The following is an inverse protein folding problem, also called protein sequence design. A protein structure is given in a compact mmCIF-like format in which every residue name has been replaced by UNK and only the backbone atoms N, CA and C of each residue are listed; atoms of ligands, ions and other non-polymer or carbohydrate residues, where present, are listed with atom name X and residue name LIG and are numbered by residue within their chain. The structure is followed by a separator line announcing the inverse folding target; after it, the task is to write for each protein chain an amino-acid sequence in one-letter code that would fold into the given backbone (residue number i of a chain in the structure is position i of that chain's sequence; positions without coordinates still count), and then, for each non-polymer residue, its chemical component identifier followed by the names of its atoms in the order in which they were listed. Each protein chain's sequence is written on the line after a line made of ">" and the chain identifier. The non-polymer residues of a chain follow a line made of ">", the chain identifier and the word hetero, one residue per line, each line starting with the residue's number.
data_IF_288984561965
#
_entry.id   IF_288984561965
#
_cell.length_a   1.000
_cell.length_b   1.000
_cell.length_c   1.000
_cell.angle_alpha   90.00
_cell.angle_beta   90.00
_cell.angle_gamma   90.00
#
_symmetry.space_group_name_H-M   'P 1'
#
loop_
_entity.id
_entity.type
_entity.pdbx_description
1 polymer ?
#
# COMPACT_ATOMS: atom_id res chain seq x y z
N UNK A 1 -17.65 6.09 -24.91
CA UNK A 1 -17.64 4.07 -24.42
C UNK A 1 -16.27 3.84 -24.01
N UNK A 2 -16.41 3.77 -22.84
CA UNK A 2 -15.17 3.34 -21.80
C UNK A 2 -15.80 2.33 -20.73
N UNK A 3 -15.75 1.44 -21.05
CA UNK A 3 -16.80 0.35 -20.30
C UNK A 3 -15.33 -0.34 -19.52
N UNK A 4 -14.71 0.83 -18.29
CA UNK A 4 -13.74 -0.24 -17.44
C UNK A 4 -14.50 -1.45 -17.28
N UNK A 5 -13.54 -2.34 -17.59
CA UNK A 5 -14.05 -4.01 -16.91
C UNK A 5 -14.62 -4.16 -15.22
N UNK A 6 -15.69 -4.09 -15.36
CA UNK A 6 -15.80 -4.07 -13.66
C UNK A 6 -15.68 -6.15 -13.25
N UNK A 7 -15.05 -6.50 -14.08
CA UNK A 7 -14.36 -7.81 -13.87
C UNK A 7 -13.36 -7.95 -13.96
N UNK A 8 -11.97 -7.15 -13.88
CA UNK A 8 -10.66 -6.64 -13.40
C UNK A 8 -10.61 -7.68 -12.20
N UNK A 9 -9.48 -8.72 -12.51
CA UNK A 9 -8.81 -9.45 -11.05
C UNK A 9 -7.82 -7.88 -10.53
N UNK A 10 -8.26 -8.25 -9.21
CA UNK A 10 -7.64 -7.22 -7.97
C UNK A 10 -6.76 -8.38 -7.84
N UNK A 11 -5.25 -7.68 -7.26
CA UNK A 11 -4.45 -8.41 -6.63
C UNK A 11 -3.75 -7.00 -5.62
N UNK A 12 -3.31 -7.21 -4.04
CA UNK A 12 -2.89 -6.15 -3.29
C UNK A 12 -1.56 -7.60 -3.14
N UNK A 13 -0.52 -7.14 -2.90
CA UNK A 13 0.91 -7.82 -2.38
C UNK A 13 1.57 -6.62 -1.40
N UNK A 14 1.47 -7.12 -0.05
CA UNK A 14 1.99 -6.55 1.02
C UNK A 14 2.54 -7.04 1.56
N UNK A 15 4.43 -6.73 1.35
CA UNK A 15 6.10 -6.58 1.92
C UNK A 15 6.11 -6.08 2.86
N UNK A 16 6.06 -6.22 4.31
CA UNK A 16 7.13 -5.81 5.34
C UNK A 16 8.30 -6.47 5.50
N UNK A 17 9.53 -5.66 5.56
CA UNK A 17 11.00 -5.87 5.26
C UNK A 17 11.60 -4.83 6.08
N UNK A 18 12.50 -5.70 7.41
CA UNK A 18 13.15 -4.84 8.02
C UNK A 18 13.40 -4.75 9.52
N UNK A 19 14.48 -4.32 10.16
CA UNK A 19 14.33 -4.77 12.04
C UNK A 19 15.67 -5.82 11.79
N UNK A 20 16.04 -5.93 13.17
CA UNK A 20 16.98 -6.29 13.63
C UNK A 20 17.72 -7.62 13.17
N UNK A 21 16.49 -8.12 12.84
CA UNK A 21 16.99 -10.02 12.74
C UNK A 21 16.21 -10.58 10.91
N UNK A 22 15.87 -9.58 9.97
CA UNK A 22 15.56 -9.77 8.69
C UNK A 22 14.35 -10.80 8.22
N UNK A 23 13.39 -9.89 9.44
CA UNK A 23 11.78 -11.29 8.89
C UNK A 23 11.18 -10.32 8.26
N UNK A 24 11.39 -10.94 6.93
CA UNK A 24 10.10 -10.22 5.81
C UNK A 24 8.63 -10.90 6.21
N UNK A 25 8.28 -10.27 6.31
CA UNK A 25 6.36 -10.58 6.18
C UNK A 25 6.05 -10.00 5.26
N UNK A 26 4.78 -10.91 4.30
CA UNK A 26 3.88 -11.16 3.22
C UNK A 26 2.47 -11.09 3.19
N UNK A 27 1.53 -10.36 3.12
CA UNK A 27 0.36 -10.42 3.02
C UNK A 27 -0.61 -10.60 1.55
N UNK A 28 -1.07 -11.05 1.40
CA UNK A 28 -1.87 -11.11 0.63
C UNK A 28 -3.51 -10.51 0.45
N UNK A 29 -3.82 -9.81 -0.64
CA UNK A 29 -5.29 -9.96 -0.77
C UNK A 29 -5.76 -10.08 -2.34
N UNK A 30 -6.73 -10.82 -2.33
CA UNK A 30 -7.14 -11.15 -3.46
C UNK A 30 -8.38 -11.23 -3.79
N UNK A 31 -9.62 -10.34 -3.63
CA UNK A 31 -10.73 -10.06 -3.31
C UNK A 31 -12.07 -10.64 -4.10
N UNK A 32 -12.50 -11.25 -3.65
CA UNK A 32 -14.34 -11.61 -4.94
C UNK A 32 -14.05 -10.67 -5.54
N UNK A 33 -15.71 -11.06 -6.32
CA UNK A 33 -15.54 -9.75 -7.74
C UNK A 33 -16.89 -9.06 -6.96
N UNK A 34 -17.40 -8.62 -6.07
CA UNK A 34 -18.39 -8.10 -4.91
C UNK A 34 -17.74 -7.01 -4.49
N UNK A 35 -16.35 -7.14 -4.12
CA UNK A 35 -15.52 -6.64 -3.19
C UNK A 35 -14.71 -5.43 -3.77
N UNK A 36 -14.13 -6.39 -5.57
CA UNK A 36 -13.37 -5.50 -6.14
C UNK A 36 -13.56 -4.00 -6.20
N UNK A 37 -14.64 -3.30 -6.49
CA UNK A 37 -14.91 -2.10 -6.73
C UNK A 37 -14.57 -1.16 -5.06
N UNK A 38 -14.93 -1.78 -4.08
CA UNK A 38 -14.06 -1.44 -3.17
C UNK A 38 -12.31 -1.17 -2.84
N UNK A 39 -11.87 -2.09 -3.12
CA UNK A 39 -10.39 -2.55 -3.46
C UNK A 39 -10.02 -1.50 -4.27
N UNK A 40 -10.59 -1.32 -5.44
CA UNK A 40 -10.54 -0.47 -6.77
C UNK A 40 -10.51 1.13 -5.96
N UNK A 41 -11.27 1.53 -5.10
CA UNK A 41 -11.67 2.55 -4.76
C UNK A 41 -10.38 2.64 -3.85
N UNK A 42 -9.97 2.09 -2.76
CA UNK A 42 -8.80 1.98 -1.67
C UNK A 42 -7.35 2.25 -2.13
N UNK A 43 -6.99 1.50 -3.37
CA UNK A 43 -6.27 1.37 -4.37
C UNK A 43 -6.08 3.54 -4.67
N UNK A 44 -7.30 3.51 -5.62
CA UNK A 44 -7.21 4.85 -6.61
C UNK A 44 -6.54 6.15 -5.37
N UNK A 45 -7.18 6.29 -4.44
CA UNK A 45 -6.99 7.15 -3.37
C UNK A 45 -5.44 7.76 -2.40
N UNK A 46 -4.64 6.19 -3.03
CA UNK A 46 -3.33 6.60 -2.47
C UNK A 46 -2.45 6.93 -3.38
N UNK A 47 -1.77 7.94 -2.98
CA UNK A 47 -1.04 8.91 -3.37
C UNK A 47 0.23 8.10 -4.19
N UNK A 48 0.07 7.37 -5.50
CA UNK A 48 0.85 7.28 -5.93
C UNK A 48 1.60 7.56 -6.73
N UNK A 49 1.75 8.64 -7.88
CA UNK A 49 2.04 9.61 -8.25
C UNK A 49 3.09 10.62 -6.94
N UNK A 50 2.97 11.10 -6.08
CA UNK A 50 3.57 11.84 -4.94
C UNK A 50 4.75 11.46 -4.75
N UNK A 51 5.04 9.93 -4.77
CA UNK A 51 5.67 9.24 -4.19
C UNK A 51 6.75 8.86 -5.51
N UNK A 52 6.16 8.16 -6.71
CA UNK A 52 7.12 8.15 -7.78
C UNK A 52 7.64 9.67 -7.88
N UNK A 53 7.47 10.92 -8.16
CA UNK A 53 7.68 12.10 -8.34
C UNK A 53 8.89 12.64 -7.38
N UNK A 54 8.48 12.05 -6.53
CA UNK A 54 9.75 12.42 -5.29
C UNK A 54 9.33 14.02 -4.71
N UNK A 55 8.11 14.42 -5.17
CA UNK A 55 7.88 15.85 -4.49
C UNK A 55 7.43 15.63 -3.25
N UNK A 56 7.30 14.80 -2.09
CA UNK A 56 6.93 14.93 -1.19
C UNK A 56 7.86 14.93 -0.46
N UNK A 57 9.07 14.38 -0.58
CA UNK A 57 10.73 14.66 -0.06
C UNK A 57 10.91 16.23 -0.35
N UNK A 58 10.51 16.49 -1.15
CA UNK A 58 10.46 18.50 -1.39
C UNK A 58 9.30 18.97 -0.44
N UNK A 59 8.08 18.59 -0.72
CA UNK A 59 7.16 19.54 -0.09
C UNK A 59 7.06 19.37 1.36
N UNK A 60 7.76 18.30 2.16
CA UNK A 60 7.76 18.37 3.68
C UNK A 60 8.78 19.21 3.32
N UNK A 61 9.84 19.82 2.87
CA UNK A 61 10.93 19.90 3.61
C UNK A 61 10.88 21.74 3.53
N UNK A 62 9.85 21.73 2.85
CA UNK A 62 9.10 23.74 2.61
C UNK A 62 8.46 23.59 3.56
N UNK A 63 7.75 22.87 4.19
CA UNK A 63 6.70 22.87 5.62
C UNK A 63 7.88 22.94 6.89
N UNK A 64 8.25 24.26 7.46
CA UNK A 64 8.89 24.52 8.21
C UNK A 64 8.16 24.43 9.31
N UNK A 65 7.25 23.62 10.23
CA UNK A 65 6.67 23.47 11.20
C UNK A 65 6.63 21.50 11.05
N UNK A 66 6.29 20.77 10.37
CA UNK A 66 5.98 19.51 10.60
C UNK A 66 6.95 18.78 10.97
N UNK A 67 7.31 17.88 12.03
CA UNK A 67 8.01 17.29 13.13
C UNK A 67 8.78 16.17 12.14
N UNK A 68 10.00 16.37 11.66
CA UNK A 68 10.96 15.54 11.17
C UNK A 68 11.07 14.05 12.10
N UNK A 69 10.32 13.32 11.55
CA UNK A 69 10.53 12.18 12.27
C UNK A 69 11.54 11.62 12.34
N UNK A 70 12.16 10.40 14.20
CA UNK A 70 13.05 9.97 14.64
C UNK A 70 13.73 9.18 13.33
N UNK A 71 15.10 9.41 12.94
CA UNK A 71 16.34 8.29 12.22
C UNK A 71 15.97 6.99 12.66
N UNK A 72 15.33 6.70 13.74
CA UNK A 72 15.33 5.05 14.35
C UNK A 72 13.64 4.66 13.69
N UNK A 73 12.54 5.28 12.95
CA UNK A 73 11.71 4.60 12.79
C UNK A 73 11.23 4.49 11.31
N UNK A 74 12.95 4.62 10.28
CA UNK A 74 12.92 4.28 8.92
C UNK A 74 13.42 2.50 8.76
N UNK A 75 13.48 1.78 10.19
CA UNK A 75 14.31 0.67 10.03
C UNK A 75 13.37 -0.20 9.30
N UNK A 76 12.06 -0.27 9.40
CA UNK A 76 11.10 -1.00 8.11
C UNK A 76 10.91 -0.26 7.15
N UNK A 77 10.86 -1.05 5.57
CA UNK A 77 10.40 -0.80 4.47
C UNK A 77 9.15 -1.69 4.16
N UNK A 78 8.28 -0.89 3.72
CA UNK A 78 6.78 -1.47 3.19
C UNK A 78 6.70 -1.42 1.54
N UNK A 79 6.90 -2.76 1.06
CA UNK A 79 6.52 -2.34 -0.33
C UNK A 79 5.14 -3.20 -0.64
N UNK A 80 4.14 -2.20 -1.17
CA UNK A 80 2.96 -2.55 -1.71
C UNK A 80 3.18 -2.58 -3.44
N UNK A 81 2.69 -4.07 -3.46
CA UNK A 81 2.39 -4.18 -5.32
C UNK A 81 1.30 -4.62 -5.60
N UNK A 82 0.25 -4.03 -6.67
CA UNK A 82 -0.97 -4.03 -7.33
C UNK A 82 -0.86 -4.39 -8.42
N UNK A 83 -2.17 -5.56 -8.73
CA UNK A 83 -2.32 -5.65 -9.84
C UNK A 83 -3.95 -5.64 -10.31
N UNK A 84 -3.97 -5.13 -11.19
CA UNK A 84 -5.51 -4.97 -11.96
C UNK A 84 -5.88 -5.11 -13.26
N UNK A 85 -5.83 -6.27 -13.35
CA UNK A 85 -5.89 -6.73 -14.77
C UNK A 85 -4.58 -7.11 -15.58
N UNK A 86 -4.69 -5.96 -16.48
CA UNK A 86 -3.49 -5.45 -17.39
C UNK A 86 -2.53 -4.36 -16.53
N UNK A 87 -3.22 -3.24 -15.88
CA UNK A 87 -2.38 -2.78 -14.60
C UNK A 87 -1.30 -3.13 -13.71
N UNK A 88 -0.40 -2.89 -13.63
CA UNK A 88 0.74 -3.13 -12.03
C UNK A 88 0.95 -1.43 -11.92
N UNK A 89 0.94 -1.65 -10.31
CA UNK A 89 1.65 -0.60 -9.79
C UNK A 89 2.42 -0.83 -8.67
N UNK A 90 3.76 -0.67 -8.57
CA UNK A 90 4.05 -0.81 -6.83
C UNK A 90 4.60 0.58 -6.82
N UNK A 91 4.82 0.57 -5.45
CA UNK A 91 5.63 1.67 -4.42
C UNK A 91 6.43 0.52 -3.29
N UNK A 92 7.44 1.82 -2.27
CA UNK A 92 8.42 1.71 -1.62
C UNK A 92 8.20 2.62 -0.56
N UNK A 93 8.07 2.38 0.45
CA UNK A 93 7.59 3.03 1.16
C UNK A 93 8.55 3.26 2.64
N UNK A 94 9.07 4.06 3.57
CA UNK A 94 9.49 3.55 4.94
C UNK A 94 8.38 3.53 5.72
N UNK A 95 8.12 2.92 6.97
CA UNK A 95 7.15 2.91 7.73
C UNK A 95 6.83 4.10 8.46
N UNK A 96 7.54 5.40 8.33
CA UNK A 96 7.30 6.71 8.45
C UNK A 96 5.90 7.43 7.38
N UNK A 97 6.51 6.85 6.35
CA UNK A 97 5.64 7.44 4.95
C UNK A 97 4.21 6.24 4.71
N UNK A 98 4.24 5.53 5.85
CA UNK A 98 2.89 4.19 5.64
C UNK A 98 2.16 5.34 6.93
N UNK A 99 1.19 6.18 6.04
CA UNK A 99 -0.19 6.67 7.15
C UNK A 99 -1.16 7.02 5.75
N UNK A 100 -2.13 7.43 6.78
CA UNK A 100 -3.24 7.69 5.32
C UNK A 100 -3.56 6.87 4.40
N UNK A 101 -3.82 6.98 3.47
CA UNK A 101 -4.52 6.02 2.25
C UNK A 101 -3.80 4.42 2.41
N UNK A 102 -2.51 4.77 2.58
CA UNK A 102 -1.81 3.65 1.97
C UNK A 102 -1.50 2.82 3.88
N UNK A 103 -1.49 3.53 4.38
CA UNK A 103 -2.08 3.03 5.76
C UNK A 103 -3.61 1.88 5.87
N UNK A 104 -4.12 2.57 5.43
CA UNK A 104 -5.67 2.21 5.33
C UNK A 104 -5.69 0.72 4.35
N UNK A 105 -4.91 0.87 2.99
CA UNK A 105 -4.89 -0.11 2.31
C UNK A 105 -4.01 -1.33 2.96
N UNK A 106 -2.77 -1.47 3.65
CA UNK A 106 -2.32 -2.36 4.30
C UNK A 106 -2.63 -2.71 5.42
N UNK A 107 -3.78 -1.97 6.05
CA UNK A 107 -4.67 -2.76 7.29
C UNK A 107 -5.82 -3.61 6.50
N UNK A 108 -6.09 -3.27 5.49
CA UNK A 108 -7.47 -3.75 4.70
C UNK A 108 -6.59 -5.22 4.13
N UNK A 109 -5.43 -5.40 3.95
CA UNK A 109 -4.81 -6.38 3.17
C UNK A 109 -4.75 -7.72 4.45
N UNK A 110 -4.00 -7.14 5.39
CA UNK A 110 -3.89 -8.07 6.64
C UNK A 110 -5.39 -8.23 6.95
N UNK A 111 -5.76 -7.74 7.39
CA UNK A 111 -7.34 -7.77 7.62
C UNK A 111 -7.88 -9.39 6.76
N UNK A 112 -7.74 -8.90 5.25
CA UNK A 112 -8.37 -10.01 4.76
C UNK A 112 -7.04 -11.56 4.59
N UNK A 113 -5.99 -11.41 5.21
CA UNK A 113 -5.23 -12.40 5.08
C UNK A 113 -5.58 -13.00 6.15
N UNK A 114 -6.00 -12.15 7.66
CA UNK A 114 -5.75 -12.91 8.53
C UNK A 114 -7.58 -13.55 8.97
N UNK A 115 -8.66 -13.42 7.66
CA UNK A 115 -10.11 -13.91 7.34
C UNK A 115 -9.85 -14.76 6.89
N UNK A 116 -8.81 -14.94 6.09
CA UNK A 116 -8.46 -15.97 4.99
C UNK A 116 -7.78 -17.35 5.77
N UNK A 117 -7.15 -17.07 6.77
CA UNK A 117 -6.67 -17.72 7.92
C UNK A 117 -7.11 -18.42 8.40
N UNK A 118 -8.22 -17.51 9.25
CA UNK A 118 -8.98 -17.96 10.03
C UNK A 118 -10.27 -18.93 9.69
N UNK A 119 -10.61 -18.93 8.42
CA UNK A 119 -11.55 -19.51 7.86
C UNK A 119 -10.96 -20.72 7.43
N UNK A 120 -9.39 -21.17 7.21
CA UNK A 120 -8.94 -22.29 6.68
C UNK A 120 -9.44 -23.78 7.49
#
# INVERSE_FOLDING_TARGET
>A
MDQVPDDVDVTVTVVRSGGFAGLRRQWVAAPPPADRPRWVALIDDCPWDEVASGETLRAEADADDAPTPPPDADRFVWRIDVRRGAEERDVRLPETRLHGPWRQLVDEVQAFEEEREGRG
#
